data_IF_585027484189
#
_entry.id   IF_585027484189
#
_cell.length_a   1.000
_cell.length_b   1.000
_cell.length_c   1.000
_cell.angle_alpha   90.00
_cell.angle_beta   90.00
_cell.angle_gamma   90.00
#
_symmetry.space_group_name_H-M   'P 1'
#
loop_
_entity.id
_entity.type
_entity.pdbx_description
1 polymer ?
#
# COMPACT_ATOMS: atom_id res chain seq x y z
N UNK A 1 -7.48 -13.19 34.04
CA UNK A 1 -6.13 -13.62 33.69
C UNK A 1 -5.72 -12.31 32.83
N UNK A 2 -5.09 -11.28 33.76
CA UNK A 2 -4.45 -10.06 33.21
C UNK A 2 -3.96 -10.67 31.99
N UNK A 3 -4.13 -10.08 31.00
CA UNK A 3 -3.16 -9.98 29.68
C UNK A 3 -1.49 -8.73 30.19
N UNK A 4 -0.80 -9.32 30.84
CA UNK A 4 0.59 -8.56 30.95
C UNK A 4 1.25 -8.36 29.37
N UNK A 5 0.44 -7.10 29.08
CA UNK A 5 0.80 -6.60 28.14
C UNK A 5 2.37 -5.54 27.85
N UNK A 6 3.54 -6.30 28.25
CA UNK A 6 4.80 -5.76 27.96
C UNK A 6 4.99 -4.98 26.43
N UNK A 7 4.63 -4.02 27.29
CA UNK A 7 5.05 -2.85 26.35
C UNK A 7 7.14 -3.21 25.69
N UNK A 8 6.77 -3.95 24.52
CA UNK A 8 8.25 -3.95 23.70
C UNK A 8 8.56 -2.43 24.37
N UNK A 9 9.41 -1.93 25.00
CA UNK A 9 10.19 -0.68 25.25
C UNK A 9 10.72 -0.52 23.59
N UNK A 10 10.39 -1.12 22.44
CA UNK A 10 11.22 -0.71 21.23
C UNK A 10 10.85 0.17 20.78
N UNK A 11 11.59 1.38 20.32
CA UNK A 11 11.09 2.59 19.76
C UNK A 11 9.99 2.55 18.22
N UNK A 12 9.98 1.64 17.84
CA UNK A 12 8.93 1.32 16.66
C UNK A 12 8.54 -0.24 17.21
N UNK A 13 7.17 -0.22 16.88
CA UNK A 13 5.89 -1.01 16.63
C UNK A 13 5.35 -1.86 15.43
N UNK A 14 5.92 -1.30 14.33
CA UNK A 14 5.28 -2.21 13.14
C UNK A 14 6.24 -1.35 12.33
N UNK A 15 6.50 -1.85 11.07
CA UNK A 15 7.43 -1.29 9.53
C UNK A 15 6.43 -1.62 8.65
N UNK A 16 5.88 -0.21 7.59
CA UNK A 16 5.41 -0.41 6.61
C UNK A 16 6.46 -0.85 5.28
N UNK A 17 6.13 -1.55 4.63
CA UNK A 17 7.33 -1.44 3.19
C UNK A 17 6.09 -1.41 1.75
N UNK A 18 6.73 -0.45 1.30
CA UNK A 18 6.54 -0.55 -0.34
C UNK A 18 7.04 -1.59 -0.86
N UNK A 19 6.63 -1.86 -2.09
CA UNK A 19 6.80 -3.13 -2.59
C UNK A 19 7.85 -3.32 -4.14
N UNK A 20 7.15 -2.01 -4.78
CA UNK A 20 7.62 -2.07 -6.10
C UNK A 20 8.85 -1.26 -6.34
N UNK A 21 9.97 -1.32 -6.63
CA UNK A 21 11.68 -0.46 -7.03
C UNK A 21 11.59 -0.38 -5.71
N UNK A 22 11.07 -0.83 -4.29
CA UNK A 22 11.60 -0.99 -3.07
C UNK A 22 12.33 -2.28 -2.47
N UNK A 23 11.63 -3.42 -2.52
CA UNK A 23 11.92 -4.80 -2.11
C UNK A 23 13.01 -5.08 -3.34
N UNK A 24 13.07 -4.79 -4.19
CA UNK A 24 13.65 -5.17 -5.45
C UNK A 24 13.59 -3.97 -5.98
N UNK A 25 15.09 -3.33 -6.98
CA UNK A 25 16.02 -2.63 -7.43
C UNK A 25 14.84 -2.32 -8.81
N UNK A 26 15.06 -0.97 -9.39
CA UNK A 26 14.42 -0.35 -10.50
C UNK A 26 14.84 -1.65 -11.54
N UNK A 27 16.12 -1.78 -11.49
CA UNK A 27 16.81 -2.04 -12.52
C UNK A 27 16.64 -3.62 -13.04
N UNK A 28 15.37 -4.38 -12.40
CA UNK A 28 14.35 -5.47 -12.17
C UNK A 28 14.00 -5.36 -13.70
N UNK A 29 13.29 -4.25 -14.04
CA UNK A 29 12.92 -3.93 -15.48
C UNK A 29 11.37 -4.11 -15.28
N UNK A 30 10.50 -4.86 -14.22
CA UNK A 30 8.94 -4.61 -13.86
C UNK A 30 8.59 -3.65 -14.15
N UNK A 31 8.57 -2.64 -13.75
CA UNK A 31 8.19 -1.05 -13.73
C UNK A 31 7.85 -0.74 -14.93
N UNK A 32 8.91 -1.01 -15.89
CA UNK A 32 9.25 -0.83 -17.42
C UNK A 32 8.50 -1.55 -18.24
N UNK A 33 8.22 -3.25 -17.77
CA UNK A 33 7.27 -4.02 -18.22
C UNK A 33 5.37 -3.46 -18.03
N UNK A 34 5.38 -3.28 -16.76
CA UNK A 34 4.05 -2.76 -16.10
C UNK A 34 3.37 -1.44 -16.77
N UNK A 35 4.32 -0.75 -17.26
CA UNK A 35 4.40 0.86 -18.10
C UNK A 35 4.24 0.08 -19.61
N UNK A 36 4.40 -0.63 -20.24
CA UNK A 36 4.51 -1.16 -21.84
C UNK A 36 2.85 -1.35 -21.46
N UNK A 37 2.31 -2.83 -20.58
CA UNK A 37 1.30 -3.13 -20.44
C UNK A 37 0.14 -1.84 -20.45
N UNK A 38 0.19 -1.10 -19.73
CA UNK A 38 -0.85 0.49 -19.38
C UNK A 38 -1.02 0.64 -20.80
N UNK A 39 0.27 1.10 -21.27
CA UNK A 39 0.49 1.99 -22.29
C UNK A 39 -0.59 1.18 -24.06
N UNK A 40 -0.41 -0.23 -23.97
CA UNK A 40 -0.76 -1.17 -24.80
C UNK A 40 -2.54 -0.82 -24.08
N UNK A 41 -2.63 -1.51 -23.09
CA UNK A 41 -4.23 -1.31 -22.76
C UNK A 41 -4.88 0.18 -22.86
N UNK A 42 -4.17 0.89 -22.60
CA UNK A 42 -4.95 2.08 -23.34
C UNK A 42 -4.93 2.30 -24.84
N UNK A 43 -4.25 1.70 -25.59
CA UNK A 43 -4.03 1.79 -26.95
C UNK A 43 -5.53 0.60 -27.39
N UNK A 44 -5.54 -0.63 -26.96
CA UNK A 44 -6.24 -1.51 -27.78
C UNK A 44 -7.56 -1.59 -26.96
N UNK A 45 -7.62 -0.83 -26.09
CA UNK A 45 -8.83 -1.12 -24.97
C UNK A 45 -9.99 0.32 -24.72
N UNK A 46 -9.20 1.22 -24.38
CA UNK A 46 -9.53 2.64 -24.47
C UNK A 46 -9.38 3.19 -26.19
N UNK A 47 -8.73 2.98 -26.46
CA UNK A 47 -9.06 3.46 -28.18
C UNK A 47 -8.19 4.85 -27.97
N UNK A 48 -7.58 5.00 -27.05
CA UNK A 48 -6.10 6.70 -26.85
C UNK A 48 -6.00 6.84 -28.30
N UNK A 49 -5.54 7.56 -28.77
CA UNK A 49 -4.57 8.00 -29.76
C UNK A 49 -3.20 7.74 -29.58
N UNK A 50 -2.08 6.96 -30.43
CA UNK A 50 -0.68 6.39 -29.87
C UNK A 50 0.25 7.39 -29.41
N UNK A 51 -0.22 9.05 -30.12
CA UNK A 51 0.77 9.85 -29.71
C UNK A 51 0.48 10.60 -27.96
N UNK A 52 -0.63 10.10 -27.38
CA UNK A 52 -1.33 10.77 -26.94
C UNK A 52 -0.89 10.07 -25.16
N UNK A 53 -0.56 8.53 -25.53
CA UNK A 53 -0.42 7.28 -24.41
C UNK A 53 0.69 7.73 -23.59
N UNK A 54 2.00 7.98 -24.56
CA UNK A 54 3.11 8.46 -23.39
C UNK A 54 3.00 9.64 -22.39
N UNK A 55 2.42 10.48 -22.82
CA UNK A 55 2.31 11.83 -22.19
C UNK A 55 1.09 11.21 -21.28
N UNK A 56 0.01 11.14 -21.49
CA UNK A 56 -1.09 10.36 -20.63
C UNK A 56 -0.90 10.16 -19.21
N UNK A 57 0.21 8.60 -19.62
CA UNK A 57 0.90 8.27 -18.58
C UNK A 57 1.43 8.42 -17.01
N UNK A 58 2.08 9.88 -17.80
CA UNK A 58 3.01 9.91 -17.43
C UNK A 58 2.37 11.60 -16.15
N UNK A 59 1.39 12.08 -16.67
CA UNK A 59 0.94 13.41 -16.75
C UNK A 59 -0.45 12.59 -14.85
N UNK A 60 -1.20 11.40 -15.57
CA UNK A 60 -2.06 10.88 -14.94
C UNK A 60 -1.02 10.25 -13.67
N UNK A 61 -0.04 9.21 -13.85
CA UNK A 61 0.95 9.42 -12.69
C UNK A 61 1.19 10.55 -11.92
N UNK A 62 1.43 11.48 -12.05
CA UNK A 62 2.50 12.52 -11.28
C UNK A 62 1.27 12.83 -10.82
N UNK A 63 -0.21 13.42 -11.36
CA UNK A 63 -1.54 14.12 -10.32
C UNK A 63 -2.20 13.02 -9.56
N UNK A 64 -2.45 12.08 -10.18
CA UNK A 64 -3.01 10.66 -9.31
C UNK A 64 -2.63 9.81 -8.52
N UNK A 65 -1.16 9.66 -8.95
CA UNK A 65 -0.26 8.71 -8.07
C UNK A 65 -0.05 7.10 -8.99
N UNK A 66 -1.56 6.65 -9.60
CA UNK A 66 -1.14 5.52 -10.54
C UNK A 66 -2.04 5.84 -11.91
N UNK A 67 -1.44 5.77 -12.93
CA UNK A 67 -2.27 6.09 -14.35
C UNK A 67 -3.70 5.51 -14.00
N UNK A 68 -3.83 4.72 -13.42
CA UNK A 68 -5.42 3.63 -13.47
C UNK A 68 -6.16 4.79 -12.81
N UNK A 69 -5.66 5.21 -11.51
CA UNK A 69 -6.53 6.61 -10.64
C UNK A 69 -6.56 7.44 -11.53
N UNK A 70 -5.71 7.85 -12.27
CA UNK A 70 -6.19 9.05 -13.23
C UNK A 70 -7.33 8.95 -14.53
N UNK A 71 -7.10 7.18 -14.83
CA UNK A 71 -8.24 7.32 -16.22
C UNK A 71 -9.16 7.27 -15.44
N UNK A 72 -9.84 6.38 -14.15
CA UNK A 72 -10.89 6.79 -13.17
C UNK A 72 -11.60 8.03 -13.38
N UNK A 73 -10.20 8.61 -12.82
CA UNK A 73 -10.65 9.99 -12.69
C UNK A 73 -11.57 10.89 -13.74
N UNK A 74 -10.89 10.64 -14.93
CA UNK A 74 -11.06 11.08 -16.54
C UNK A 74 -12.61 10.73 -17.10
N UNK A 75 -12.87 9.49 -16.25
CA UNK A 75 -14.28 8.96 -16.52
C UNK A 75 -14.21 8.08 -17.66
N UNK A 76 -13.28 7.54 -17.83
CA UNK A 76 -13.19 5.92 -18.39
C UNK A 76 -13.37 4.82 -17.50
N UNK A 77 -14.20 4.06 -18.09
CA UNK A 77 -15.23 2.93 -17.52
C UNK A 77 -14.10 1.22 -18.22
N UNK A 78 -13.87 0.86 -17.13
CA UNK A 78 -13.12 -0.59 -17.45
C UNK A 78 -13.67 -1.07 -15.94
N UNK A 79 -13.23 -2.52 -16.12
CA UNK A 79 -13.29 -3.27 -14.85
C UNK A 79 -11.96 -3.19 -14.21
N UNK A 80 -11.56 -3.08 -13.03
CA UNK A 80 -10.64 -3.06 -12.16
C UNK A 80 -9.88 -4.32 -12.59
N UNK A 81 -10.37 -5.04 -12.17
CA UNK A 81 -9.16 -6.43 -11.75
C UNK A 81 -9.54 -7.02 -13.45
N UNK A 82 -10.04 -6.59 -14.88
CA UNK A 82 -9.76 -6.70 -15.76
C UNK A 82 -8.38 -5.89 -15.81
N UNK A 83 -8.36 -4.40 -15.68
CA UNK A 83 -6.78 -4.00 -16.00
C UNK A 83 -6.07 -4.15 -15.35
N UNK A 84 -5.65 -4.78 -13.97
CA UNK A 84 -4.87 -5.46 -12.94
C UNK A 84 -4.68 -6.88 -13.64
N UNK A 85 -5.38 -7.85 -14.05
CA UNK A 85 -5.06 -9.11 -14.90
C UNK A 85 -4.22 -8.59 -16.01
N UNK A 86 -4.78 -7.73 -16.77
CA UNK A 86 -3.87 -7.29 -18.08
C UNK A 86 -2.64 -6.46 -18.06
N UNK A 87 -2.23 -5.82 -16.64
CA UNK A 87 -1.25 -5.31 -16.93
C UNK A 87 -0.66 -5.63 -15.82
N UNK A 88 -0.43 -6.70 -15.00
CA UNK A 88 0.02 -7.23 -14.26
C UNK A 88 0.01 -8.58 -14.20
N UNK A 89 -0.75 -9.44 -15.00
CA UNK A 89 -0.90 -10.81 -15.27
C UNK A 89 0.25 -10.99 -16.70
N UNK A 90 0.75 -10.17 -17.31
CA UNK A 90 1.90 -10.19 -18.53
C UNK A 90 3.25 -10.33 -17.94
N UNK A 91 3.30 -9.73 -16.31
CA UNK A 91 4.51 -9.29 -16.09
C UNK A 91 5.58 -10.48 -16.19
N UNK A 92 7.04 -10.42 -16.51
CA UNK A 92 8.10 -10.91 -16.37
C UNK A 92 8.62 -11.77 -14.90
N UNK A 93 7.74 -12.09 -14.25
CA UNK A 93 8.22 -12.04 -12.79
C UNK A 93 9.38 -13.30 -12.76
N UNK A 94 9.24 -14.37 -13.54
CA UNK A 94 10.48 -15.50 -13.62
C UNK A 94 11.87 -15.21 -13.47
N UNK A 95 11.52 -14.38 -14.87
CA UNK A 95 12.82 -13.57 -15.43
C UNK A 95 13.29 -12.58 -14.39
N UNK A 96 12.52 -11.93 -14.51
CA UNK A 96 13.20 -10.70 -13.25
C UNK A 96 13.59 -11.00 -11.96
N UNK A 97 12.68 -11.68 -11.29
CA UNK A 97 12.63 -11.92 -9.98
C UNK A 97 13.50 -13.01 -9.44
N UNK A 98 14.60 -12.96 -8.64
CA UNK A 98 14.93 -14.35 -8.06
C UNK A 98 14.68 -13.57 -6.00
N UNK A 99 14.77 -14.93 -5.83
CA UNK A 99 15.16 -15.52 -4.26
C UNK A 99 16.37 -14.20 -3.43
N UNK A 100 15.41 -13.94 -2.68
CA UNK A 100 16.75 -13.01 -1.90
C UNK A 100 16.99 -13.30 -0.25
N UNK A 101 17.88 -14.29 -0.60
CA UNK A 101 18.02 -15.05 0.82
C UNK A 101 18.50 -13.80 1.89
N UNK A 102 19.24 -12.60 1.07
CA UNK A 102 19.83 -11.88 2.27
C UNK A 102 18.72 -11.11 2.76
N UNK A 103 17.63 -10.32 2.13
CA UNK A 103 17.18 -9.77 2.25
C UNK A 103 15.70 -10.16 3.27
N UNK A 104 15.78 -11.43 3.04
CA UNK A 104 14.74 -12.48 3.88
C UNK A 104 15.19 -13.04 4.96
N UNK A 105 16.60 -12.89 5.28
CA UNK A 105 17.01 -13.32 6.68
C UNK A 105 17.26 -11.65 7.27
N UNK A 106 17.06 -10.65 6.59
CA UNK A 106 17.29 -9.30 7.22
C UNK A 106 15.53 -9.05 7.91
N UNK A 107 15.04 -8.98 7.03
CA UNK A 107 13.08 -9.18 7.44
C UNK A 107 13.03 -9.68 8.66
N UNK A 108 13.39 -11.30 8.10
CA UNK A 108 13.04 -11.99 9.58
C UNK A 108 13.81 -11.79 11.05
N UNK A 109 14.66 -10.91 10.90
CA UNK A 109 15.53 -11.09 11.97
C UNK A 109 14.85 -9.15 12.50
N UNK A 110 13.73 -8.83 12.04
CA UNK A 110 13.24 -7.49 12.97
C UNK A 110 12.09 -8.25 13.60
N UNK A 111 12.26 -7.93 14.75
CA UNK A 111 11.52 -8.00 15.61
C UNK A 111 9.85 -7.10 15.37
N UNK A 112 9.55 -6.17 14.73
CA UNK A 112 8.39 -5.54 14.46
C UNK A 112 7.54 -6.21 13.31
N UNK A 113 6.42 -5.98 13.71
CA UNK A 113 5.46 -6.35 12.36
C UNK A 113 5.80 -5.52 11.21
N UNK A 114 5.53 -6.44 9.96
CA UNK A 114 6.33 -5.92 9.31
C UNK A 114 4.78 -6.27 8.30
N UNK A 115 4.17 -5.25 7.36
CA UNK A 115 3.30 -5.19 6.79
C UNK A 115 3.47 -4.17 4.99
N UNK A 116 3.16 -5.07 3.84
CA UNK A 116 3.31 -4.41 3.01
C UNK A 116 2.54 -3.58 2.46
N UNK A 117 2.67 -2.59 2.04
CA UNK A 117 1.52 -1.18 1.45
C UNK A 117 2.35 -0.40 0.15
N UNK A 118 1.14 -1.19 -0.98
CA UNK A 118 1.73 -1.13 -2.42
C UNK A 118 0.37 -0.39 -3.12
N UNK A 119 0.80 0.32 -3.65
CA UNK A 119 -0.78 0.71 -5.18
C UNK A 119 -1.19 -0.25 -5.99
N UNK A 120 -0.32 -1.67 -6.53
CA UNK A 120 -0.72 -2.68 -7.24
C UNK A 120 -1.74 -3.36 -6.48
N UNK A 121 -2.90 -4.88 -7.17
CA UNK A 121 -3.28 -5.36 -6.48
C UNK A 121 -2.62 -6.47 -5.78
N UNK A 122 -4.16 -7.65 -4.82
CA UNK A 122 -3.17 -8.67 -4.38
C UNK A 122 -2.29 -9.44 -5.28
N UNK A 123 -2.62 -9.77 -5.99
CA UNK A 123 -2.37 -10.71 -7.32
C UNK A 123 -0.67 -10.27 -8.01
N UNK A 124 -0.62 -9.51 -8.10
CA UNK A 124 1.02 -8.88 -8.36
C UNK A 124 1.45 -9.01 -6.76
N UNK A 125 1.56 -8.54 -5.73
CA UNK A 125 1.79 -8.70 -4.53
C UNK A 125 2.03 -10.03 -4.21
N UNK A 126 1.56 -11.11 -4.61
CA UNK A 126 1.71 -12.69 -4.61
C UNK A 126 2.98 -12.91 -5.37
N UNK A 127 2.81 -12.58 -6.24
CA UNK A 127 3.87 -12.97 -7.41
C UNK A 127 5.45 -12.48 -7.04
N UNK A 128 5.08 -11.09 -6.63
CA UNK A 128 6.57 -10.33 -6.33
C UNK A 128 7.03 -11.23 -4.99
N UNK A 129 6.28 -11.11 -4.01
CA UNK A 129 7.08 -12.20 -2.84
C UNK A 129 7.22 -13.56 -3.00
N UNK A 130 6.71 -14.19 -4.13
CA UNK A 130 6.69 -15.53 -3.92
C UNK A 130 8.33 -15.55 -4.79
N UNK A 131 8.20 -14.24 -5.90
CA UNK A 131 9.83 -14.59 -6.73
C UNK A 131 10.85 -14.18 -6.00
N UNK A 132 10.74 -13.44 -5.07
CA UNK A 132 11.71 -13.34 -3.98
C UNK A 132 12.11 -13.75 -2.94
N UNK A 133 11.04 -14.70 -2.66
CA UNK A 133 11.08 -15.76 -1.23
C UNK A 133 11.03 -14.98 -0.17
N UNK A 134 9.87 -14.32 0.29
CA UNK A 134 9.46 -13.59 1.43
C UNK A 134 7.79 -13.27 1.85
N UNK A 135 7.51 -14.79 1.15
CA UNK A 135 5.78 -14.85 1.46
C UNK A 135 5.29 -14.68 3.01
N UNK A 136 6.45 -15.69 3.72
CA UNK A 136 6.06 -15.64 5.33
C UNK A 136 7.38 -14.25 5.81
N UNK A 137 7.58 -13.27 5.32
CA UNK A 137 8.13 -12.05 5.91
C UNK A 137 7.04 -10.85 6.67
N UNK A 138 6.21 -11.03 6.12
CA UNK A 138 5.13 -9.99 6.01
C UNK A 138 4.00 -10.32 6.78
N UNK A 139 3.27 -9.76 7.80
CA UNK A 139 1.91 -10.11 8.68
C UNK A 139 0.98 -10.11 7.65
N UNK A 140 0.70 -9.31 6.45
CA UNK A 140 -0.35 -8.69 6.21
C UNK A 140 -0.03 -7.56 4.58
N UNK A 141 -0.75 -7.42 3.46
CA UNK A 141 -0.70 -6.82 2.59
C UNK A 141 -1.71 -5.89 2.05
N UNK A 142 -1.34 -4.39 2.25
CA UNK A 142 -2.39 -3.24 2.46
C UNK A 142 -2.50 -2.84 0.67
N UNK A 143 -3.05 -3.12 -0.01
CA UNK A 143 -3.03 -3.03 -1.58
C UNK A 143 -4.55 -2.62 -1.70
N UNK A 144 -4.39 -2.50 -3.36
CA UNK A 144 -5.69 -2.09 -3.93
C UNK A 144 -6.52 -2.10 -3.54
N UNK A 145 -6.84 -3.60 -3.68
CA UNK A 145 -8.48 -3.54 -2.91
C UNK A 145 -8.68 -3.85 -1.62
N UNK A 146 -7.69 -3.85 -0.29
CA UNK A 146 -8.04 -3.48 0.91
C UNK A 146 -8.34 -2.11 0.95
N UNK A 147 -7.46 -1.08 0.29
CA UNK A 147 -8.27 0.29 0.30
C UNK A 147 -9.44 0.82 -0.67
N UNK A 148 -9.77 0.14 -1.27
CA UNK A 148 -10.78 0.38 -2.36
C UNK A 148 -11.69 -0.40 -2.54
N UNK A 149 -11.71 -1.28 -2.22
CA UNK A 149 -13.11 -2.65 -2.05
C UNK A 149 -13.39 -2.61 -0.84
N UNK A 150 -14.99 -1.32 -0.39
CA UNK A 150 -15.65 -1.32 0.65
C UNK A 150 -16.32 -2.77 0.68
N UNK A 151 -16.56 -3.39 1.79
CA UNK A 151 -17.74 -4.44 1.74
C UNK A 151 -18.90 -3.61 1.98
N UNK A 152 -19.74 -4.57 1.05
CA UNK A 152 -20.98 -4.03 0.54
C UNK A 152 -21.45 -4.43 1.66
N UNK A 153 -21.82 -2.90 2.11
CA UNK A 153 -23.00 -3.75 3.70
C UNK A 153 -24.32 -3.63 3.59
N UNK A 154 -24.87 -4.52 2.44
CA UNK A 154 -26.11 -4.94 2.94
C UNK A 154 -26.48 -5.31 4.32
N UNK A 155 -26.83 -3.77 4.75
CA UNK A 155 -28.02 -4.05 5.96
C UNK A 155 -29.73 -4.30 5.31
N UNK A 156 -29.74 -5.19 4.69
CA UNK A 156 -30.87 -5.81 4.88
C UNK A 156 -32.14 -6.14 6.70
N UNK A 157 -32.03 -4.51 6.72
CA UNK A 157 -32.68 -4.61 7.97
C UNK A 157 -34.12 -4.88 7.99
N UNK A 158 -34.26 -6.06 7.94
CA UNK A 158 -35.48 -6.68 8.47
C UNK A 158 -35.85 -6.31 9.95
N UNK A 159 -37.25 -5.76 10.35
CA UNK A 159 -37.51 -5.37 11.38
C UNK A 159 -37.97 -4.52 11.61
N UNK A 160 -39.35 -3.53 11.35
CA UNK A 160 -40.53 -3.05 12.21
C UNK A 160 -41.66 -3.43 11.72
N UNK A 161 -42.46 -4.01 12.43
CA UNK A 161 -43.62 -3.85 12.30
C UNK A 161 -44.58 -2.90 13.01
N UNK A 162 -45.63 -2.25 12.36
CA UNK A 162 -46.54 -1.62 12.97
C UNK A 162 -47.82 -1.88 12.41
N UNK A 163 -48.56 -2.29 12.91
CA UNK A 163 -50.02 -2.85 12.11
C UNK A 163 -50.81 -1.58 12.52
N UNK A 164 -52.11 -1.41 11.06
CA UNK A 164 -53.29 -1.10 11.64
C UNK A 164 -54.42 -1.28 10.41
N UNK A 165 -55.29 -1.69 10.48
CA UNK A 165 -56.65 -2.25 9.60
C UNK A 165 -57.60 -1.42 9.09
N UNK A 166 -58.33 -1.38 7.59
CA UNK A 166 -58.87 -1.32 7.54
C UNK A 166 -59.27 -1.74 5.93
N UNK A 167 -60.02 -2.17 5.22
CA UNK A 167 -60.90 -2.43 3.97
C UNK A 167 -60.79 -2.39 2.46
N UNK A 168 -61.26 -3.14 1.79
CA UNK A 168 -61.90 -3.33 0.62
C UNK A 168 -61.34 -3.18 -0.88
N UNK A 169 -61.33 -4.51 -1.13
CA UNK A 169 -61.28 -5.14 -2.59
C UNK A 169 -61.95 -4.48 -3.85
N UNK A 170 -61.93 -5.17 -5.28
CA UNK A 170 -60.96 -5.66 -5.77
C UNK A 170 -60.57 -4.96 -7.49
N UNK A 171 -59.83 -6.05 -7.94
CA UNK A 171 -59.00 -6.13 -9.50
C UNK A 171 -59.24 -5.57 -10.97
N UNK A 172 -57.94 -5.43 -11.01
CA UNK A 172 -58.04 -5.25 -12.18
C UNK A 172 -56.30 -5.63 -13.24
N UNK A 173 -56.36 -6.63 -13.94
CA UNK A 173 -54.82 -7.15 -15.41
C UNK A 173 -54.13 -6.07 -15.51
N UNK A 174 -52.97 -6.65 -16.65
CA UNK A 174 -52.49 -5.77 -17.10
C UNK A 174 -50.32 -6.28 -16.79
N UNK A 175 -50.17 -7.17 -18.08
CA UNK A 175 -49.06 -7.80 -18.74
C UNK A 175 -47.64 -6.56 -18.27
N UNK A 176 -46.83 -6.46 -18.39
CA UNK A 176 -45.69 -7.17 -19.23
C UNK A 176 -44.08 -7.21 -18.66
N UNK A 177 -43.59 -8.34 -19.56
CA UNK A 177 -42.21 -8.80 -19.01
C UNK A 177 -41.31 -7.43 -19.25
N UNK A 178 -40.10 -7.84 -18.42
CA UNK A 178 -38.72 -7.38 -18.79
C UNK A 178 -37.89 -7.39 -17.55
N UNK A 179 -37.49 -9.00 -17.31
CA UNK A 179 -35.67 -8.47 -16.52
C UNK A 179 -34.81 -8.11 -17.21
N UNK A 180 -34.21 -6.82 -16.50
CA UNK A 180 -33.06 -6.41 -16.58
C UNK A 180 -32.80 -5.83 -14.88
N UNK A 181 -31.84 -6.48 -14.88
CA UNK A 181 -31.22 -6.04 -13.46
C UNK A 181 -30.45 -4.63 -13.74
N UNK A 182 -30.98 -3.74 -13.31
CA UNK A 182 -30.59 -2.51 -12.91
C UNK A 182 -29.59 -2.36 -11.94
N UNK A 183 -28.09 -2.62 -12.08
CA UNK A 183 -27.05 -2.75 -11.38
C UNK A 183 -26.55 -1.47 -11.24
N UNK A 184 -27.36 -0.85 -10.14
CA UNK A 184 -27.16 0.81 -10.21
C UNK A 184 -25.86 1.18 -9.61
N UNK A 185 -25.12 1.56 -10.34
CA UNK A 185 -23.85 2.41 -10.67
C UNK A 185 -23.92 3.35 -9.48
N UNK A 186 -23.42 3.03 -8.19
CA UNK A 186 -22.85 3.89 -7.20
C UNK A 186 -22.03 5.05 -7.66
N UNK A 187 -22.25 6.16 -7.52
CA UNK A 187 -21.16 7.51 -8.12
C UNK A 187 -19.82 6.69 -7.42
N UNK A 188 -19.01 6.27 -8.53
CA UNK A 188 -17.92 5.91 -7.83
C UNK A 188 -16.96 6.81 -7.17
N UNK A 189 -16.48 6.51 -6.18
CA UNK A 189 -15.35 7.58 -5.32
C UNK A 189 -14.23 7.78 -6.00
N UNK A 190 -13.37 8.32 -6.13
CA UNK A 190 -11.87 8.59 -6.54
C UNK A 190 -10.99 7.45 -6.11
N UNK A 191 -10.16 6.59 -6.72
CA UNK A 191 -9.33 5.31 -6.42
C UNK A 191 -8.41 6.09 -5.47
N UNK A 192 -8.48 5.46 -4.10
CA UNK A 192 -7.60 5.54 -3.20
C UNK A 192 -6.06 5.16 -3.26
N UNK A 193 -4.95 5.60 -3.44
CA UNK A 193 -3.88 5.53 -3.50
C UNK A 193 -2.58 6.20 -3.25
N UNK A 194 -1.80 5.89 -3.15
CA UNK A 194 -0.33 6.80 -2.96
C UNK A 194 -0.04 7.48 -3.96
N UNK A 195 0.38 9.05 -3.67
CA UNK A 195 0.83 9.42 -2.44
C UNK A 195 -0.55 10.34 -1.81
N UNK A 196 -1.43 9.56 -2.36
CA UNK A 196 -2.79 10.62 -1.38
C UNK A 196 -2.32 10.18 -0.12
N UNK A 197 -2.58 11.51 1.01
CA UNK A 197 -2.45 11.39 2.57
C UNK A 197 -3.22 10.92 3.37
N UNK A 198 -4.84 11.11 2.57
CA UNK A 198 -5.81 9.82 3.02
C UNK A 198 -5.50 8.39 2.64
N UNK A 199 -5.09 7.94 1.63
CA UNK A 199 -4.76 7.11 1.75
C UNK A 199 -3.23 6.44 2.80
N UNK A 200 -2.48 7.20 3.06
CA UNK A 200 -1.87 6.82 3.73
C UNK A 200 -2.09 6.61 5.41
N UNK A 201 -3.19 7.52 5.62
CA UNK A 201 -4.45 7.65 6.61
C UNK A 201 -5.30 6.08 7.05
N UNK A 202 -5.58 5.49 5.64
CA UNK A 202 -6.24 4.35 5.42
C UNK A 202 -5.36 3.20 5.93
N UNK A 203 -4.20 3.37 5.41
CA UNK A 203 -3.31 2.26 5.26
C UNK A 203 -2.77 2.13 7.00
N UNK A 204 -2.78 3.28 7.97
CA UNK A 204 -2.37 3.63 9.12
C UNK A 204 -3.73 2.67 9.86
N UNK A 205 -5.33 2.98 9.98
CA UNK A 205 -6.35 2.80 10.09
C UNK A 205 -6.38 1.16 9.87
N UNK A 206 -6.09 0.75 9.04
CA UNK A 206 -5.99 -0.94 8.74
C UNK A 206 -5.25 -1.43 9.06
N UNK A 207 -3.92 -0.94 8.57
CA UNK A 207 -2.57 -1.52 10.30
C UNK A 207 -2.69 -1.55 11.59
N UNK A 208 -3.94 -1.11 12.34
CA UNK A 208 -4.18 -0.61 13.58
C UNK A 208 -2.92 -0.09 14.04
N UNK A 209 -1.99 0.71 13.95
CA UNK A 209 -0.57 1.05 14.27
C UNK A 209 -0.81 2.63 14.61
N UNK A 210 0.27 3.15 15.29
CA UNK A 210 0.66 3.84 16.32
C UNK A 210 1.42 5.29 15.04
N UNK A 211 1.15 6.15 14.26
CA UNK A 211 1.99 6.37 13.07
C UNK A 211 3.77 6.77 13.46
N UNK A 212 3.69 7.49 15.13
CA UNK A 212 4.37 7.85 15.13
C UNK A 212 5.70 6.68 15.91
N UNK A 213 5.12 5.52 15.90
CA UNK A 213 5.83 4.32 16.33
C UNK A 213 5.95 3.54 15.21
N UNK A 214 5.95 4.05 13.93
CA UNK A 214 5.58 3.38 12.60
C UNK A 214 6.68 3.32 11.63
N UNK A 215 7.33 3.10 11.12
CA UNK A 215 8.54 3.67 9.84
C UNK A 215 7.73 3.05 8.46
N UNK A 216 7.92 4.16 7.12
CA UNK A 216 7.33 3.69 6.29
C UNK A 216 8.35 3.71 5.32
N UNK A 217 9.06 2.67 4.85
CA UNK A 217 10.09 2.19 3.62
C UNK A 217 9.43 2.81 1.91
N UNK A 218 9.63 3.76 1.39
CA UNK A 218 8.81 3.52 -0.13
C UNK A 218 10.29 4.17 -0.91
N UNK A 219 10.64 4.52 -2.60
CA UNK A 219 11.06 4.64 -3.59
C UNK A 219 10.56 6.25 -4.23
N UNK A 220 9.39 5.96 -4.05
CA UNK A 220 8.55 7.74 -4.06
C UNK A 220 8.53 8.38 -3.17
N UNK A 221 9.74 9.74 -3.19
CA UNK A 221 9.73 10.77 -2.99
C UNK A 221 8.39 11.33 -2.43
N UNK A 222 7.13 11.51 -3.40
CA UNK A 222 6.02 11.67 -3.54
C UNK A 222 5.16 11.18 -2.21
N UNK A 223 5.27 9.63 -2.21
CA UNK A 223 4.93 8.84 -0.93
C UNK A 223 5.49 9.16 0.21
N UNK A 224 6.55 9.50 0.19
CA UNK A 224 7.74 9.50 1.77
C UNK A 224 6.92 10.70 2.14
N UNK A 225 7.03 11.98 1.43
CA UNK A 225 6.35 13.09 1.39
C UNK A 225 4.92 13.37 2.13
N UNK A 226 3.88 12.37 1.83
CA UNK A 226 2.93 12.14 1.99
C UNK A 226 3.00 11.13 3.33
N UNK A 227 3.88 10.27 3.48
CA UNK A 227 3.76 9.18 4.84
C UNK A 227 4.29 10.29 6.13
N UNK A 228 5.19 11.60 6.21
CA UNK A 228 5.49 11.96 6.79
C UNK A 228 4.38 13.28 7.16
N UNK A 229 3.44 13.55 6.15
CA UNK A 229 2.17 14.41 6.87
C UNK A 229 1.16 13.43 7.60
N UNK A 230 1.62 12.59 7.02
CA UNK A 230 0.14 11.61 8.35
C UNK A 230 1.30 11.11 9.38
N UNK A 231 2.43 11.47 9.92
CA UNK A 231 2.93 11.81 11.11
C UNK A 231 4.09 10.31 10.96
N UNK A 232 4.41 9.47 10.33
CA UNK A 232 4.98 7.84 9.87
C UNK A 232 6.42 8.73 10.25
N UNK A 233 7.35 8.17 10.76
CA UNK A 233 8.67 7.72 10.22
C UNK A 233 9.09 7.19 8.80
N UNK A 234 9.68 8.24 8.08
CA UNK A 234 9.75 7.62 6.42
C UNK A 234 11.31 7.41 6.19
N UNK A 235 11.45 6.75 4.85
CA UNK A 235 12.94 6.05 4.61
C UNK A 235 12.76 5.94 3.30
N UNK A 236 13.23 7.01 2.61
CA UNK A 236 13.44 7.25 1.09
C UNK A 236 14.56 5.38 0.83
N UNK A 237 14.02 5.22 -0.35
CA UNK A 237 14.57 3.64 -0.39
C UNK A 237 15.42 3.86 -2.13
N UNK A 238 16.23 3.79 -2.74
CA UNK A 238 17.26 3.52 -3.92
C UNK A 238 17.66 4.83 -4.32
N UNK A 239 18.24 5.80 -3.02
CA UNK A 239 18.80 6.68 -3.04
C UNK A 239 19.83 7.26 -1.76
N UNK A 240 20.74 7.75 -2.18
CA UNK A 240 21.93 8.18 -1.17
C UNK A 240 21.24 9.52 -0.65
N UNK A 241 20.56 10.50 -1.03
CA UNK A 241 20.54 11.32 -0.67
C UNK A 241 18.63 11.75 0.13
N UNK A 242 18.65 12.03 0.88
CA UNK A 242 17.53 12.98 1.86
C UNK A 242 16.62 13.45 0.80
N UNK A 243 15.10 13.06 0.57
CA UNK A 243 14.42 13.53 0.01
C UNK A 243 13.63 14.39 1.56
N UNK A 244 12.65 16.08 0.16
CA UNK A 244 11.60 16.79 1.27
C UNK A 244 11.22 15.67 1.95
N UNK A 245 10.79 15.28 3.59
CA UNK A 245 9.49 14.19 4.12
C UNK A 245 10.38 13.16 4.47
N UNK A 246 11.83 12.70 3.83
CA UNK A 246 12.58 11.79 4.28
C UNK A 246 12.95 11.93 5.41
N UNK A 247 13.21 11.36 6.37
CA UNK A 247 14.18 11.18 8.02
C UNK A 247 15.58 10.62 7.54
N UNK A 248 15.38 9.50 6.82
CA UNK A 248 16.64 8.40 6.50
C UNK A 248 16.10 8.36 4.80
N UNK A 249 17.98 7.83 4.49
CA UNK A 249 18.00 7.87 2.78
C UNK A 249 18.41 6.72 2.95
N UNK A 250 18.23 5.28 1.95
CA UNK A 250 18.97 4.10 1.85
C UNK A 250 19.07 4.14 0.42
N UNK A 251 20.75 3.60 0.04
CA UNK A 251 20.69 3.05 -0.83
C UNK A 251 20.29 2.32 -1.59
N UNK A 252 19.90 1.35 -1.02
CA UNK A 252 19.14 -0.24 -1.06
C UNK A 252 19.16 -0.97 0.44
N UNK A 253 17.93 -1.57 0.36
CA UNK A 253 16.75 -1.91 1.44
C UNK A 253 17.65 -2.64 2.27
N UNK A 254 18.59 -3.56 1.70
CA UNK A 254 19.24 -4.11 2.34
C UNK A 254 20.44 -3.57 3.04
N UNK A 255 20.69 -1.97 3.23
CA UNK A 255 20.98 -0.86 4.27
C UNK A 255 20.59 -0.56 5.33
N UNK A 256 19.34 -0.92 5.97
CA UNK A 256 18.45 -0.84 6.69
C UNK A 256 19.31 -1.35 8.16
N UNK A 257 20.18 -2.07 8.59
CA UNK A 257 21.00 -1.94 9.74
C UNK A 257 21.84 -1.23 9.97
N UNK A 258 22.70 -0.87 8.89
CA UNK A 258 23.32 0.33 9.22
C UNK A 258 22.88 1.39 9.39
N UNK A 259 21.67 2.42 8.79
CA UNK A 259 21.22 3.70 8.79
C UNK A 259 20.23 3.47 10.26
N UNK A 260 19.80 2.35 10.46
CA UNK A 260 18.39 2.49 11.87
C UNK A 260 18.86 1.01 12.54
N UNK A 261 19.60 0.83 12.91
CA UNK A 261 20.28 -0.07 13.96
C UNK A 261 19.00 -0.11 15.69
N UNK A 262 18.32 1.26 15.41
CA UNK A 262 17.87 0.93 16.54
C UNK A 262 16.12 0.05 16.43
N UNK A 263 16.39 -0.43 14.92
CA UNK A 263 14.70 -1.24 15.24
C UNK A 263 15.80 -2.80 15.74
N UNK A 264 16.61 -2.88 15.69
CA UNK A 264 17.34 -4.14 16.36
C UNK A 264 17.34 -3.99 18.16
N UNK A 265 17.72 -2.57 18.52
CA UNK A 265 17.88 -2.34 19.56
C UNK A 265 16.75 -1.82 20.65
N UNK A 266 16.69 -2.57 21.66
CA UNK A 266 15.53 -1.51 22.46
C UNK A 266 16.00 -0.17 22.92
N UNK A 267 15.02 0.48 23.71
CA UNK A 267 15.10 1.50 24.45
C UNK A 267 16.09 1.38 25.36
N UNK A 268 16.14 0.44 26.22
CA UNK A 268 17.15 -0.30 27.19
C UNK A 268 18.44 -0.01 27.18
N UNK A 269 19.18 -0.23 25.54
CA UNK A 269 20.34 -0.15 25.05
C UNK A 269 21.12 1.25 24.75
N UNK A 270 19.65 1.87 24.66
CA UNK A 270 20.36 3.16 24.27
C UNK A 270 20.26 4.34 25.56
N UNK A 271 19.82 3.65 26.71
CA UNK A 271 19.39 4.69 27.49
C UNK A 271 21.21 4.04 28.62
N UNK A 272 21.64 2.85 27.87
CA UNK A 272 22.74 1.88 28.86
C UNK A 272 23.76 2.46 28.08
N UNK A 273 23.75 2.91 26.89
CA UNK A 273 25.09 3.30 25.87
C UNK A 273 24.88 5.39 26.27
N UNK A 274 24.27 5.82 26.83
CA UNK A 274 23.77 7.26 26.89
C UNK A 274 24.77 7.58 28.37
N UNK A 275 24.28 6.52 29.50
CA UNK A 275 25.13 6.73 30.76
C UNK A 275 26.38 6.17 30.88
N UNK A 276 26.42 4.96 30.21
CA UNK A 276 27.83 4.71 29.96
C UNK A 276 28.98 5.98 29.34
N UNK A 277 28.42 7.07 28.37
CA UNK A 277 28.87 7.68 27.69
C UNK A 277 29.24 9.30 28.88
N UNK A 278 28.28 9.40 29.40
CA UNK A 278 28.58 10.31 30.45
C UNK A 278 29.39 10.19 31.51
N UNK A 279 29.06 8.86 32.16
CA UNK A 279 29.96 8.30 32.66
C UNK A 279 31.67 8.41 32.59
N UNK A 280 31.81 7.98 31.26
CA UNK A 280 32.80 8.23 30.81
C UNK A 280 33.86 9.98 30.44
N UNK A 281 32.74 10.67 30.09
CA UNK A 281 32.64 12.19 30.38
C UNK A 281 33.22 12.63 31.85
N UNK A 282 32.52 12.02 32.82
CA UNK A 282 32.52 12.10 33.80
C UNK A 282 34.14 11.98 35.16
N UNK A 283 34.48 11.00 34.40
CA UNK A 283 35.75 10.27 34.54
C UNK A 283 37.00 11.34 34.17
N UNK A 284 37.13 11.87 32.72
CA UNK A 284 37.98 12.57 32.68
C UNK A 284 38.57 13.96 32.82
N UNK A 285 37.61 14.49 34.14
CA UNK A 285 37.69 16.06 34.62
C UNK A 285 38.36 15.71 36.21
N UNK A 286 38.68 14.80 36.78
CA UNK A 286 39.54 14.62 37.83
C UNK A 286 40.58 14.73 38.49
#
# INVERSE_FOLDING_TARGET
MEDDGRSSGAKYECLLFDLDDTLYPMSSGINLACRKNIEEFMLQHLHIEEEEVPRMCLELYREYGTTMAGLKALGYEFDNDEFHAYVHGKLPYEEALKPDPVLRSLLLSMPQRKIIFTNADKAHAAQVLDGLGLEDCFEGVICFETLNDQPVDCVDGDGNGNGTDHSAVPAADGNTSSDESHKKFSSKSPILCKPSVEAIEAAIRIANVDPKKTIFFDDSARNIASGKAAGLHTVIVGSTTVVPGADHALSSIHNIKEALPEIWEGEGAQLEQVLQSTAVETVVLA
#
